data_IF_431024757815
#
_entry.id   IF_431024757815
#
_cell.length_a   1.000
_cell.length_b   1.000
_cell.length_c   1.000
_cell.angle_alpha   90.00
_cell.angle_beta   90.00
_cell.angle_gamma   90.00
#
_symmetry.space_group_name_H-M   'P 1'
#
loop_
_entity.id
_entity.type
_entity.pdbx_description
1 polymer ?
#
# COMPACT_ATOMS: atom_id res chain seq x y z
N UNK A 1 25.48 47.97 -0.08
CA UNK A 1 24.75 46.98 -1.19
C UNK A 1 25.64 45.84 -0.98
N UNK A 2 25.20 45.04 0.10
CA UNK A 2 25.63 43.67 0.39
C UNK A 2 25.00 42.47 -0.47
N UNK A 3 26.02 41.75 -0.92
CA UNK A 3 25.48 40.46 -2.42
C UNK A 3 25.38 39.75 -1.59
N UNK A 4 24.00 39.40 -1.48
CA UNK A 4 23.60 37.84 -0.96
C UNK A 4 24.37 36.54 -1.35
N UNK A 5 24.81 35.77 -1.23
CA UNK A 5 25.56 34.32 -1.82
C UNK A 5 23.51 33.97 -2.19
N UNK A 6 24.11 33.15 -3.39
CA UNK A 6 22.93 32.20 -4.22
C UNK A 6 22.09 31.02 -3.15
N UNK A 7 21.52 31.40 -3.05
CA UNK A 7 20.68 29.61 -2.32
C UNK A 7 21.41 28.76 -3.46
N UNK A 8 22.02 27.70 -2.60
CA UNK A 8 22.38 26.38 -3.21
C UNK A 8 20.66 25.60 -3.39
N UNK A 9 20.82 25.46 -4.32
CA UNK A 9 19.27 24.26 -4.59
C UNK A 9 19.81 22.87 -3.77
N UNK A 10 18.81 22.37 -2.90
CA UNK A 10 18.85 21.35 -2.57
C UNK A 10 19.45 20.26 -3.41
N UNK A 11 20.70 20.14 -3.35
CA UNK A 11 21.37 18.86 -3.90
C UNK A 11 20.08 17.63 -4.19
N UNK A 12 19.83 17.13 -5.37
CA UNK A 12 19.65 15.98 -5.44
C UNK A 12 20.00 14.62 -4.64
N UNK A 13 20.10 14.90 -3.39
CA UNK A 13 20.57 13.47 -2.78
C UNK A 13 20.21 12.11 -2.94
N UNK A 14 21.05 11.45 -3.70
CA UNK A 14 20.71 10.13 -4.94
C UNK A 14 20.85 9.53 -3.43
N UNK A 15 19.45 8.91 -3.01
CA UNK A 15 19.46 8.26 -2.14
C UNK A 15 19.94 7.21 -2.32
N UNK A 16 21.35 6.17 -1.61
CA UNK A 16 21.95 5.65 -1.74
C UNK A 16 21.19 4.16 -1.38
N UNK A 17 21.89 2.97 -2.52
CA UNK A 17 20.51 1.73 -2.09
C UNK A 17 21.41 0.93 -0.98
N UNK A 18 22.07 1.55 -0.37
CA UNK A 18 22.23 1.20 0.90
C UNK A 18 21.13 0.98 2.07
N UNK A 19 21.57 2.67 2.12
CA UNK A 19 20.02 3.52 2.84
C UNK A 19 18.65 3.10 2.70
N UNK A 20 18.34 3.06 1.42
CA UNK A 20 17.25 2.25 1.19
C UNK A 20 16.82 0.83 1.75
N UNK A 21 18.28 -0.06 1.73
CA UNK A 21 17.65 -1.35 2.11
C UNK A 21 18.34 -1.19 4.02
N UNK A 22 18.64 -0.38 4.53
CA UNK A 22 18.55 0.05 5.88
C UNK A 22 17.47 0.92 6.72
N UNK A 23 16.45 1.49 5.40
CA UNK A 23 14.92 1.31 6.07
C UNK A 23 14.28 0.27 5.96
N UNK A 24 14.19 -0.70 5.05
CA UNK A 24 13.83 -1.68 4.98
C UNK A 24 13.77 -2.91 6.18
N UNK A 25 14.82 -2.76 6.89
CA UNK A 25 15.25 -3.03 8.80
C UNK A 25 14.23 -2.57 9.01
N UNK A 26 13.27 -1.92 9.07
CA UNK A 26 12.28 -1.16 10.21
C UNK A 26 11.15 -1.71 9.56
N UNK A 27 10.90 -2.27 8.54
CA UNK A 27 9.34 -2.71 8.42
C UNK A 27 8.79 -3.83 8.98
N UNK A 28 9.60 -5.02 9.88
CA UNK A 28 8.92 -5.73 10.34
C UNK A 28 8.43 -4.86 12.19
N UNK A 29 9.24 -4.01 12.79
CA UNK A 29 8.52 -3.17 13.71
C UNK A 29 7.26 -2.62 13.20
N UNK A 30 7.24 -2.16 12.35
CA UNK A 30 6.16 -1.50 11.58
C UNK A 30 4.92 -2.40 11.48
N UNK A 31 5.17 -3.54 10.35
CA UNK A 31 4.06 -4.98 10.46
C UNK A 31 3.12 -5.11 12.08
N UNK A 32 3.86 -5.39 12.96
CA UNK A 32 3.81 -5.19 14.40
C UNK A 32 3.31 -4.52 15.12
N UNK A 33 3.31 -2.68 14.45
CA UNK A 33 2.71 -1.58 15.07
C UNK A 33 1.40 -2.02 14.65
N UNK A 34 0.96 -2.54 13.05
CA UNK A 34 0.34 -2.31 12.31
C UNK A 34 -0.93 -3.44 12.72
N UNK A 35 -0.61 -4.88 12.60
CA UNK A 35 -0.86 -6.08 13.76
C UNK A 35 -1.17 -5.69 15.38
N UNK A 36 -0.74 -4.74 16.39
CA UNK A 36 -1.44 -4.39 17.56
C UNK A 36 -2.58 -3.25 17.41
N UNK A 37 -2.90 -2.67 16.28
CA UNK A 37 -3.40 -1.73 15.79
C UNK A 37 -5.13 -2.45 15.68
N UNK A 38 -5.08 -3.59 14.62
CA UNK A 38 -6.53 -4.59 14.64
C UNK A 38 -5.82 -5.63 13.96
N UNK A 39 -5.52 -6.95 14.86
CA UNK A 39 -5.43 -8.35 14.20
C UNK A 39 -6.23 -8.70 13.27
N UNK A 40 -7.52 -8.54 13.41
CA UNK A 40 -8.42 -8.81 12.72
C UNK A 40 -8.34 -8.44 10.73
N UNK A 41 -8.46 -6.93 10.78
CA UNK A 41 -8.58 -6.40 9.81
C UNK A 41 -7.31 -6.48 9.06
N UNK A 42 -6.09 -6.88 10.20
CA UNK A 42 -4.63 -6.91 9.13
C UNK A 42 -5.18 -8.42 8.56
N UNK A 43 -5.40 -9.38 9.51
CA UNK A 43 -5.33 -10.90 9.11
C UNK A 43 -5.90 -11.18 8.16
N UNK A 44 -7.28 -10.37 7.94
CA UNK A 44 -8.26 -10.16 6.72
C UNK A 44 -7.42 -9.64 5.61
N UNK A 45 -6.66 -9.13 5.66
CA UNK A 45 -5.82 -8.17 4.12
C UNK A 45 -4.83 -9.50 3.59
N UNK A 46 -4.10 -9.88 5.07
CA UNK A 46 -2.72 -10.89 3.82
C UNK A 46 -3.64 -11.80 3.66
N UNK A 47 -4.87 -12.50 4.25
CA UNK A 47 -5.35 -13.54 3.60
C UNK A 47 -6.07 -12.71 2.22
N UNK A 48 -6.26 -12.18 1.81
CA UNK A 48 -7.10 -11.28 0.81
C UNK A 48 -5.55 -11.50 -0.40
N UNK A 49 -4.30 -10.79 0.22
CA UNK A 49 -3.23 -10.74 -0.66
C UNK A 49 -2.21 -12.10 -0.74
N UNK A 50 -2.97 -13.37 -0.32
CA UNK A 50 -2.64 -14.62 -0.70
C UNK A 50 -3.83 -14.85 -1.24
N UNK A 51 -4.49 -15.00 -1.46
CA UNK A 51 -5.52 -15.49 -2.09
C UNK A 51 -5.25 -14.61 -3.61
N UNK A 52 -4.90 -13.86 -3.79
CA UNK A 52 -4.60 -12.33 -4.71
C UNK A 52 -3.25 -12.74 -5.50
N UNK A 53 -2.13 -13.55 -4.68
CA UNK A 53 -0.66 -14.18 -5.21
C UNK A 53 -1.14 -14.88 -6.25
N UNK A 54 -2.47 -16.03 -5.91
CA UNK A 54 -2.62 -17.18 -6.88
C UNK A 54 -3.42 -16.53 -8.22
N UNK A 55 -4.53 -15.69 -8.47
CA UNK A 55 -4.65 -15.13 -9.48
C UNK A 55 -4.11 -15.36 -10.90
N UNK A 56 -3.02 -15.25 -10.68
CA UNK A 56 -1.87 -15.17 -12.28
C UNK A 56 -1.35 -16.32 -12.57
N UNK A 57 -1.62 -17.15 -11.38
CA UNK A 57 -1.32 -18.89 -11.78
C UNK A 57 -2.51 -19.44 -12.54
N UNK A 58 -3.67 -18.91 -12.18
CA UNK A 58 -5.19 -19.56 -12.62
C UNK A 58 -5.30 -18.55 -14.09
N UNK A 59 -5.23 -17.45 -14.19
CA UNK A 59 -5.00 -16.65 -15.48
C UNK A 59 -4.33 -17.58 -16.46
N UNK A 60 -2.89 -17.95 -16.33
CA UNK A 60 -1.76 -18.56 -16.89
C UNK A 60 -2.77 -19.78 -17.61
N UNK A 61 -3.09 -20.97 -16.56
CA UNK A 61 -3.83 -22.49 -17.04
C UNK A 61 -5.31 -21.69 -17.79
N UNK A 62 -5.83 -20.89 -17.16
CA UNK A 62 -7.15 -20.63 -18.52
C UNK A 62 -6.98 -20.06 -19.55
N UNK A 63 -5.77 -19.55 -19.61
CA UNK A 63 -5.02 -18.57 -20.96
C UNK A 63 -4.85 -19.68 -21.86
N UNK A 64 -3.66 -20.95 -21.23
CA UNK A 64 -3.50 -21.73 -21.83
C UNK A 64 -4.30 -23.24 -22.31
N UNK A 65 -5.27 -23.05 -21.99
CA UNK A 65 -6.59 -23.84 -22.00
C UNK A 65 -7.82 -22.92 -23.32
N UNK A 66 -7.25 -21.69 -23.56
CA UNK A 66 -8.47 -21.06 -24.42
C UNK A 66 -7.40 -21.29 -25.65
N UNK A 67 -5.79 -20.92 -25.83
CA UNK A 67 -5.48 -20.90 -26.87
C UNK A 67 -5.15 -22.38 -27.48
N UNK A 68 -5.43 -23.46 -26.40
CA UNK A 68 -5.21 -25.07 -26.97
C UNK A 68 -6.13 -25.31 -27.57
N UNK A 69 -7.83 -24.81 -27.34
CA UNK A 69 -8.86 -24.91 -27.77
C UNK A 69 -8.81 -24.19 -29.16
N UNK A 70 -8.54 -23.12 -29.29
CA UNK A 70 -8.69 -22.64 -30.56
C UNK A 70 -7.90 -23.09 -31.51
N UNK A 71 -6.49 -23.77 -30.81
CA UNK A 71 -5.65 -24.72 -32.24
C UNK A 71 -6.62 -25.61 -32.53
N UNK A 72 -6.99 -26.63 -32.00
CA UNK A 72 -7.96 -27.50 -31.96
C UNK A 72 -9.48 -27.21 -32.65
N UNK A 73 -10.20 -26.19 -32.73
CA UNK A 73 -10.65 -25.73 -33.71
C UNK A 73 -10.18 -25.72 -34.94
N UNK A 74 -9.37 -25.22 -34.89
CA UNK A 74 -8.60 -24.37 -36.14
C UNK A 74 -8.00 -25.62 -37.37
N UNK A 75 -7.19 -26.84 -36.37
CA UNK A 75 -6.62 -27.99 -36.47
C UNK A 75 -7.81 -28.91 -37.32
N UNK A 76 -9.39 -28.74 -36.66
CA UNK A 76 -10.89 -29.58 -37.23
C UNK A 76 -10.40 -30.73 -36.14
N UNK A 77 -9.38 -30.71 -35.08
CA UNK A 77 -9.73 -31.76 -34.15
C UNK A 77 -10.86 -31.82 -33.26
N UNK A 78 -11.71 -30.22 -33.14
CA UNK A 78 -12.43 -30.10 -32.27
C UNK A 78 -13.52 -29.14 -33.15
N UNK A 79 -14.64 -29.79 -32.53
CA UNK A 79 -15.80 -29.66 -33.67
C UNK A 79 -16.88 -28.45 -32.83
N UNK A 80 -16.87 -28.74 -31.25
CA UNK A 80 -17.64 -27.68 -30.70
C UNK A 80 -17.09 -26.90 -29.73
N UNK A 81 -17.83 -25.31 -30.07
CA UNK A 81 -17.08 -24.33 -29.30
C UNK A 81 -17.57 -24.10 -27.76
N UNK A 82 -18.11 -25.34 -27.11
CA UNK A 82 -19.17 -24.84 -26.12
C UNK A 82 -17.86 -24.47 -24.68
N UNK A 83 -17.09 -25.76 -25.29
CA UNK A 83 -15.90 -25.35 -24.22
C UNK A 83 -15.01 -24.07 -24.23
N UNK A 84 -14.35 -23.77 -24.91
CA UNK A 84 -13.62 -22.41 -25.88
C UNK A 84 -14.69 -21.14 -24.88
N UNK A 85 -16.26 -21.78 -24.79
CA UNK A 85 -17.06 -19.96 -24.36
C UNK A 85 -16.94 -19.97 -22.97
N UNK A 86 -16.69 -20.98 -22.51
CA UNK A 86 -16.95 -21.78 -20.67
C UNK A 86 -15.55 -21.09 -20.47
N UNK A 87 -14.35 -21.53 -20.77
CA UNK A 87 -13.30 -20.90 -20.66
C UNK A 87 -12.81 -19.32 -20.45
N UNK A 88 -13.89 -18.81 -21.66
CA UNK A 88 -13.55 -17.63 -21.85
C UNK A 88 -14.24 -17.10 -20.84
N UNK A 89 -15.82 -17.37 -20.47
CA UNK A 89 -16.63 -16.80 -19.42
C UNK A 89 -15.97 -16.84 -17.88
N UNK A 90 -15.14 -18.12 -17.75
CA UNK A 90 -14.23 -18.31 -16.52
C UNK A 90 -13.23 -17.39 -16.24
N UNK A 91 -12.43 -16.57 -17.07
CA UNK A 91 -11.45 -16.09 -17.51
C UNK A 91 -11.92 -14.67 -17.17
N UNK A 92 -12.98 -14.16 -17.73
CA UNK A 92 -13.86 -12.77 -17.14
C UNK A 92 -14.32 -12.80 -16.09
N UNK A 93 -14.70 -13.87 -15.30
CA UNK A 93 -15.17 -14.13 -14.05
C UNK A 93 -13.87 -14.17 -13.17
N UNK A 94 -12.99 -14.62 -13.21
CA UNK A 94 -11.92 -14.21 -12.73
C UNK A 94 -11.33 -13.23 -12.43
N UNK A 95 -11.37 -12.62 -14.00
CA UNK A 95 -10.61 -10.93 -14.18
C UNK A 95 -11.57 -10.01 -12.96
N UNK A 96 -13.20 -10.27 -12.96
CA UNK A 96 -13.90 -9.69 -11.95
C UNK A 96 -13.21 -10.02 -10.61
N UNK A 97 -13.30 -11.24 -10.45
CA UNK A 97 -12.91 -11.38 -8.99
C UNK A 97 -11.59 -11.05 -8.76
N UNK A 98 -10.60 -10.55 -9.27
CA UNK A 98 -9.55 -10.25 -9.30
C UNK A 98 -9.34 -8.80 -8.93
N UNK A 99 -10.22 -7.89 -9.48
CA UNK A 99 -10.65 -6.49 -9.52
C UNK A 99 -11.31 -6.45 -8.37
N UNK A 100 -12.23 -7.32 -7.47
CA UNK A 100 -12.69 -7.58 -6.13
C UNK A 100 -11.64 -7.82 -5.39
N UNK A 101 -10.74 -8.46 -5.10
CA UNK A 101 -9.83 -8.46 -4.54
C UNK A 101 -9.05 -7.12 -4.53
N UNK A 102 -8.54 -6.44 -4.99
CA UNK A 102 -7.87 -5.55 -5.42
C UNK A 102 -8.64 -4.20 -4.31
N UNK A 103 -9.72 -4.27 -4.87
CA UNK A 103 -10.80 -3.35 -4.26
C UNK A 103 -10.77 -3.62 -3.00
N UNK A 104 -10.40 -5.05 -2.09
CA UNK A 104 -10.80 -5.71 -1.01
C UNK A 104 -9.34 -5.19 -0.09
N UNK A 105 -8.74 -5.27 -0.80
CA UNK A 105 -7.24 -5.25 -0.51
C UNK A 105 -6.71 -3.71 0.07
N UNK A 106 -7.59 -3.07 -0.98
CA UNK A 106 -7.16 -0.79 -0.73
C UNK A 106 -7.84 -0.81 0.29
N UNK A 107 -9.26 -1.30 0.02
CA UNK A 107 -10.16 -0.74 1.29
C UNK A 107 -9.66 -1.20 3.02
N UNK A 108 -8.90 -2.40 3.03
CA UNK A 108 -8.52 -2.95 4.19
C UNK A 108 -7.55 -1.99 4.68
N UNK A 109 -6.40 -1.38 3.54
CA UNK A 109 -4.76 -1.05 3.23
C UNK A 109 -5.22 0.91 3.96
N UNK A 110 -6.70 1.46 3.21
CA UNK A 110 -7.00 2.76 3.60
C UNK A 110 -7.68 2.73 5.14
N UNK A 111 -8.48 1.63 5.44
CA UNK A 111 -8.86 1.72 7.05
C UNK A 111 -7.81 1.36 7.96
N UNK A 112 -6.86 0.74 7.76
CA UNK A 112 -5.70 0.56 8.44
C UNK A 112 -4.88 1.62 9.00
N UNK A 113 -4.57 2.68 7.88
CA UNK A 113 -4.42 3.56 7.83
C UNK A 113 -4.43 4.81 8.30
N UNK A 114 -6.42 4.63 8.21
CA UNK A 114 -7.12 5.48 8.63
C UNK A 114 -7.08 5.12 10.54
N UNK A 115 -7.02 4.26 10.83
CA UNK A 115 -7.32 3.55 12.19
C UNK A 115 -5.95 4.12 12.86
N UNK A 116 -4.75 3.86 12.38
CA UNK A 116 -3.72 4.19 12.88
C UNK A 116 -2.96 5.63 12.84
N UNK A 117 -3.51 6.48 11.93
CA UNK A 117 -3.11 7.71 12.08
C UNK A 117 -4.27 8.34 12.91
N UNK A 118 -5.50 7.81 13.61
CA UNK A 118 -6.35 8.27 14.31
C UNK A 118 -5.97 8.16 15.54
N UNK A 119 -5.69 6.85 16.00
CA UNK A 119 -4.69 6.49 17.02
C UNK A 119 -3.22 6.99 17.71
N UNK A 120 -2.79 7.52 16.57
CA UNK A 120 -1.34 8.18 16.53
C UNK A 120 -1.77 10.12 17.09
N UNK A 121 -2.78 10.17 16.47
CA UNK A 121 -3.40 11.50 16.81
C UNK A 121 -3.69 11.85 18.38
N UNK A 122 -4.85 10.60 18.83
CA UNK A 122 -5.01 11.15 20.10
C UNK A 122 -3.80 10.99 21.01
N UNK A 123 -3.26 9.85 21.26
CA UNK A 123 -1.61 10.09 21.71
C UNK A 123 -0.98 11.44 21.58
N UNK A 124 -0.97 11.91 20.45
CA UNK A 124 -0.16 13.12 20.55
C UNK A 124 -0.81 14.21 21.16
N UNK A 125 -1.99 14.32 21.06
CA UNK A 125 -2.71 15.32 22.19
C UNK A 125 -2.81 14.64 23.98
N UNK A 126 -2.75 13.33 23.72
CA UNK A 126 -3.05 13.45 25.36
C UNK A 126 -1.37 13.69 25.65
N UNK A 127 -0.42 13.62 25.15
CA UNK A 127 0.97 14.19 25.24
C UNK A 127 1.13 15.37 25.71
N UNK A 128 0.99 16.19 24.70
CA UNK A 128 0.53 17.23 24.60
C UNK A 128 -0.09 18.45 25.53
N UNK A 129 -1.17 17.84 26.37
CA UNK A 129 -1.75 18.17 27.50
C UNK A 129 -1.49 17.70 28.73
N UNK A 130 -0.23 17.43 28.52
CA UNK A 130 0.79 17.10 29.58
C UNK A 130 1.44 17.68 30.18
N UNK A 131 1.85 18.67 28.87
CA UNK A 131 3.28 19.71 28.79
C UNK A 131 2.68 20.45 29.52
N UNK A 132 3.68 21.58 30.38
CA UNK A 132 3.12 22.46 30.98
C UNK A 132 3.13 23.71 30.50
N UNK A 133 1.83 25.01 31.23
CA UNK A 133 1.46 25.77 30.02
C UNK A 133 2.33 27.16 29.87
N UNK A 134 3.59 27.42 30.38
CA UNK A 134 4.22 27.79 30.13
C UNK A 134 5.37 27.53 29.17
N UNK A 135 5.25 27.16 28.29
CA UNK A 135 5.97 26.34 27.50
C UNK A 135 5.22 26.77 25.90
N UNK A 136 3.48 26.98 26.07
CA UNK A 136 2.72 27.56 24.76
C UNK A 136 3.14 28.93 24.42
N UNK A 137 4.03 29.91 25.55
CA UNK A 137 3.62 31.59 25.18
C UNK A 137 5.07 31.69 23.92
N UNK A 138 5.65 30.74 23.73
CA UNK A 138 7.27 31.09 23.28
C UNK A 138 6.71 30.37 21.78
N UNK A 139 6.83 31.24 20.48
CA UNK A 139 6.79 31.47 18.67
C UNK A 139 7.40 30.24 18.30
N UNK A 140 8.17 29.82 18.65
CA UNK A 140 9.21 29.00 18.59
C UNK A 140 8.58 27.35 19.02
N UNK A 141 7.97 27.48 19.70
CA UNK A 141 6.98 26.15 20.29
C UNK A 141 5.77 26.00 19.54
N UNK A 142 5.25 26.52 19.41
CA UNK A 142 4.14 26.64 18.22
C UNK A 142 4.27 25.99 17.09
N UNK A 143 5.62 26.85 16.69
CA UNK A 143 6.22 26.18 15.40
C UNK A 143 6.68 24.80 14.94
N UNK A 144 7.46 24.48 16.12
CA UNK A 144 7.75 22.57 16.02
C UNK A 144 6.51 22.43 16.00
N UNK A 145 5.45 22.45 17.02
CA UNK A 145 4.46 21.78 17.02
C UNK A 145 3.31 21.27 15.63
N UNK A 146 3.62 22.43 14.68
CA UNK A 146 2.99 22.86 13.40
C UNK A 146 3.70 21.60 12.63
N UNK A 147 5.23 22.22 12.49
CA UNK A 147 6.09 21.04 11.88
C UNK A 147 5.53 19.84 11.98
N UNK A 148 5.88 19.35 13.28
CA UNK A 148 5.59 17.59 13.56
C UNK A 148 4.18 17.41 13.27
N UNK A 149 2.86 18.39 13.49
CA UNK A 149 1.59 17.58 12.83
C UNK A 149 1.98 17.42 10.90
N UNK A 150 2.62 18.36 10.89
CA UNK A 150 2.55 18.22 9.24
C UNK A 150 3.09 17.09 8.80
N UNK A 151 4.08 16.50 9.07
CA UNK A 151 5.35 15.36 9.24
C UNK A 151 4.65 13.87 9.41
N UNK A 152 3.59 13.84 10.67
CA UNK A 152 2.75 12.79 11.05
C UNK A 152 1.91 12.48 9.62
N UNK A 153 1.31 13.35 9.59
CA UNK A 153 0.11 13.87 7.83
C UNK A 153 0.72 13.50 6.67
N UNK A 154 1.82 13.47 6.42
CA UNK A 154 3.17 13.01 5.26
C UNK A 154 3.38 11.65 5.78
N UNK A 155 3.75 11.24 6.64
CA UNK A 155 4.58 9.92 6.83
C UNK A 155 3.56 8.97 5.76
N UNK A 156 2.20 8.58 6.80
CA UNK A 156 1.04 8.26 6.46
C UNK A 156 0.81 7.97 5.09
N UNK A 157 0.97 8.93 4.30
CA UNK A 157 0.66 8.97 2.50
C UNK A 157 2.06 7.68 2.19
N UNK A 158 3.37 8.55 2.54
CA UNK A 158 4.19 7.15 2.22
C UNK A 158 4.31 5.91 2.38
N UNK A 159 3.22 5.96 3.88
CA UNK A 159 3.38 4.27 4.21
C UNK A 159 1.95 3.59 3.22
N UNK A 160 1.34 3.80 2.20
CA UNK A 160 0.42 3.55 1.36
C UNK A 160 1.33 3.51 0.68
N UNK A 161 2.19 4.04 -0.20
CA UNK A 161 3.14 4.12 -1.63
C UNK A 161 4.09 2.67 -1.34
N UNK A 162 4.32 2.36 0.16
CA UNK A 162 5.55 1.46 0.42
C UNK A 162 4.30 0.45 -0.19
N UNK A 163 3.64 -0.10 0.46
CA UNK A 163 2.79 -0.94 0.62
C UNK A 163 2.21 -1.18 -0.80
N UNK A 164 1.77 -0.31 -1.79
CA UNK A 164 1.35 -0.58 -2.82
C UNK A 164 2.37 -1.00 -4.02
N UNK A 165 3.47 -0.57 -3.74
CA UNK A 165 4.68 -0.64 -4.65
C UNK A 165 5.68 -2.48 -4.27
N UNK A 166 4.76 -3.02 -3.34
CA UNK A 166 5.06 -4.49 -3.29
C UNK A 166 4.18 -5.07 -3.94
N UNK A 167 3.04 -4.65 -5.00
CA UNK A 167 1.91 -5.64 -5.57
C UNK A 167 2.42 -5.51 -6.58
#
# INVERSE_FOLDING_TARGET
MLRRPPLSSPAEEKTDLREQFAALRNLPRFFRLIWRANKYMTAGNVLLRLLKSAVPLIALYIGKEIIDEVIGLINGEVSNTSYLWLMVGLEFALAIFSDLLNRGITLLDSLLGDLFANNTSVELIQHAARLDLYQFEDATFYDKLERARRQTTGRTILMSNVLSQVQ
#
